data_IF_686464675954
#
_entry.id   IF_686464675954
#
_cell.length_a   1.000
_cell.length_b   1.000
_cell.length_c   1.000
_cell.angle_alpha   90.00
_cell.angle_beta   90.00
_cell.angle_gamma   90.00
#
_symmetry.space_group_name_H-M   'P 1'
#
loop_
_entity.id
_entity.type
_entity.pdbx_description
1 polymer ?
#
# COMPACT_ATOMS: atom_id res chain seq x y z
N UNK A 1 32.07 -31.05 -0.20
CA UNK A 1 31.48 -30.72 -2.03
C UNK A 1 30.12 -29.37 -1.95
N UNK A 2 30.65 -28.40 -2.15
CA UNK A 2 29.31 -27.07 -2.54
C UNK A 2 28.80 -27.52 -3.35
N UNK A 3 27.19 -27.39 -3.01
CA UNK A 3 26.11 -28.15 -4.47
C UNK A 3 26.13 -27.05 -5.28
N UNK A 4 25.83 -27.76 -6.62
CA UNK A 4 25.85 -26.55 -8.29
C UNK A 4 25.17 -25.23 -7.62
N UNK A 5 26.10 -24.53 -7.37
CA UNK A 5 25.34 -23.10 -7.64
C UNK A 5 24.71 -22.58 -8.85
N UNK A 6 23.24 -22.55 -8.84
CA UNK A 6 22.31 -22.09 -10.36
C UNK A 6 22.76 -20.64 -10.54
N UNK A 7 23.49 -20.07 -11.78
CA UNK A 7 23.40 -18.98 -12.15
C UNK A 7 23.03 -17.70 -11.93
N UNK A 8 21.58 -18.23 -11.54
CA UNK A 8 20.90 -16.96 -11.65
C UNK A 8 20.15 -16.73 -10.08
N UNK A 9 20.68 -17.49 -9.51
CA UNK A 9 20.61 -17.26 -7.83
C UNK A 9 21.16 -16.74 -7.33
N UNK A 10 22.98 -16.93 -8.00
CA UNK A 10 24.13 -15.73 -7.89
C UNK A 10 23.60 -14.13 -8.36
N UNK A 11 23.40 -14.09 -9.54
CA UNK A 11 23.20 -12.81 -10.29
C UNK A 11 21.87 -12.42 -9.71
N UNK A 12 20.98 -12.62 -8.90
CA UNK A 12 20.12 -12.49 -7.88
C UNK A 12 20.41 -11.79 -6.93
N UNK A 13 20.94 -12.36 -5.77
CA UNK A 13 21.85 -12.48 -4.83
C UNK A 13 22.78 -11.32 -4.62
N UNK A 14 23.63 -10.43 -6.08
CA UNK A 14 24.12 -9.53 -6.09
C UNK A 14 23.47 -8.17 -5.85
N UNK A 15 22.05 -7.93 -6.13
CA UNK A 15 21.13 -7.25 -5.84
C UNK A 15 20.75 -6.65 -4.77
N UNK A 16 20.70 -7.74 -3.87
CA UNK A 16 20.47 -7.35 -2.52
C UNK A 16 21.74 -6.99 -1.55
N UNK A 17 21.89 -5.83 -1.06
CA UNK A 17 22.69 -5.08 -0.08
C UNK A 17 22.38 -5.52 1.44
N UNK A 18 23.50 -5.48 1.87
CA UNK A 18 23.57 -6.20 3.01
C UNK A 18 23.03 -5.27 4.39
N UNK A 19 22.07 -5.03 5.06
CA UNK A 19 22.04 -3.81 5.47
C UNK A 19 23.09 -3.48 7.08
N UNK A 20 23.88 -2.67 6.89
CA UNK A 20 25.19 -2.02 7.39
C UNK A 20 24.08 -1.74 8.64
N UNK A 21 24.85 -1.65 9.83
CA UNK A 21 24.18 -1.32 11.04
C UNK A 21 24.72 0.64 11.68
N UNK A 22 25.48 0.95 10.35
CA UNK A 22 26.12 2.61 10.04
C UNK A 22 24.80 3.40 9.47
N UNK A 23 23.87 3.10 9.11
CA UNK A 23 23.07 3.61 7.87
C UNK A 23 21.49 3.50 9.09
N UNK A 24 20.76 4.11 9.45
CA UNK A 24 19.81 4.31 10.05
C UNK A 24 18.29 3.44 9.30
N UNK A 25 18.05 2.69 9.22
CA UNK A 25 17.24 1.55 8.30
C UNK A 25 15.77 2.92 8.09
N UNK A 26 15.91 3.81 9.31
CA UNK A 26 14.46 4.54 9.99
C UNK A 26 14.44 6.31 8.49
N UNK A 27 16.13 6.34 7.98
CA UNK A 27 16.25 7.54 7.11
C UNK A 27 15.88 7.03 5.64
N UNK A 28 15.75 5.52 5.22
CA UNK A 28 15.74 5.66 3.86
C UNK A 28 14.26 5.03 3.94
N UNK A 29 13.54 4.67 4.71
CA UNK A 29 12.36 4.37 5.27
C UNK A 29 11.22 5.79 5.04
N UNK A 30 12.27 6.95 5.65
CA UNK A 30 11.21 8.03 5.47
C UNK A 30 11.34 8.66 4.19
N UNK A 31 12.33 8.06 3.03
CA UNK A 31 12.10 8.67 2.02
C UNK A 31 10.64 8.26 0.81
N UNK A 32 10.65 6.90 1.55
CA UNK A 32 9.10 6.57 0.47
C UNK A 32 9.30 5.68 -0.13
N UNK A 33 11.00 5.24 -0.63
CA UNK A 33 11.37 3.80 -1.55
C UNK A 33 11.81 3.27 -1.13
N UNK A 34 11.31 2.83 0.36
CA UNK A 34 11.38 1.73 0.88
C UNK A 34 10.45 0.82 1.70
N UNK A 35 10.16 -0.46 1.62
CA UNK A 35 9.27 -1.46 2.18
C UNK A 35 9.42 -1.82 3.21
N UNK A 36 9.08 -2.42 3.77
CA UNK A 36 9.48 -3.57 5.46
C UNK A 36 8.59 -4.72 5.05
N UNK A 37 9.17 -5.64 5.19
CA UNK A 37 9.04 -6.80 5.38
C UNK A 37 8.55 -7.25 6.92
N UNK A 38 7.25 -7.74 7.35
CA UNK A 38 6.92 -7.65 8.71
C UNK A 38 5.82 -9.15 8.62
N UNK A 39 5.77 -9.04 10.43
CA UNK A 39 4.87 -10.44 10.32
C UNK A 39 3.33 -9.48 10.81
N UNK A 40 2.22 -9.95 10.22
CA UNK A 40 1.32 -9.75 10.80
C UNK A 40 0.48 -10.87 11.50
N UNK A 41 0.01 -10.76 12.90
CA UNK A 41 -1.11 -11.64 13.86
C UNK A 41 -1.95 -11.32 13.15
N UNK A 42 -2.49 -12.57 12.83
CA UNK A 42 -4.43 -12.68 12.41
C UNK A 42 -4.55 -13.36 13.70
N UNK A 43 -4.87 -12.79 14.67
CA UNK A 43 -5.78 -13.74 15.92
C UNK A 43 -7.09 -12.61 16.76
N UNK A 44 -7.66 -11.83 15.60
CA UNK A 44 -8.80 -11.00 16.38
C UNK A 44 -8.52 -9.44 15.66
N UNK A 45 -7.95 -9.16 16.15
CA UNK A 45 -7.35 -7.89 16.18
C UNK A 45 -6.03 -7.93 15.10
N UNK A 46 -5.85 -7.82 14.03
CA UNK A 46 -4.23 -8.06 13.38
C UNK A 46 -3.57 -6.73 14.57
N UNK A 47 -2.47 -7.39 14.05
CA UNK A 47 -1.44 -6.46 14.95
C UNK A 47 0.23 -6.76 13.97
N UNK A 48 0.90 -5.89 14.12
CA UNK A 48 2.44 -5.87 13.25
C UNK A 48 2.90 -6.14 14.29
N UNK A 49 4.02 -7.13 14.03
CA UNK A 49 5.10 -7.63 15.34
C UNK A 49 6.15 -7.07 15.26
N UNK A 50 6.59 -6.36 14.01
CA UNK A 50 7.99 -5.81 13.44
C UNK A 50 8.28 -4.53 14.33
N UNK A 51 7.20 -4.09 14.91
CA UNK A 51 6.83 -2.66 15.20
C UNK A 51 8.02 -2.34 16.26
N UNK A 52 9.08 -3.29 17.27
CA UNK A 52 9.82 -3.02 17.86
C UNK A 52 11.05 -2.46 17.44
N UNK A 53 11.47 -2.54 15.91
CA UNK A 53 12.50 -2.04 15.37
C UNK A 53 12.71 -1.05 14.85
N UNK A 54 11.28 0.14 14.79
CA UNK A 54 10.94 0.99 14.10
C UNK A 54 10.24 1.62 15.21
N UNK A 55 10.66 3.32 14.80
CA UNK A 55 10.26 4.19 15.50
C UNK A 55 8.85 4.43 15.76
N UNK A 56 7.61 4.82 16.85
CA UNK A 56 6.55 4.49 16.13
C UNK A 56 6.23 5.53 15.63
N UNK A 57 6.89 6.82 15.15
CA UNK A 57 6.34 7.93 14.55
C UNK A 57 6.63 7.37 12.94
N UNK A 58 7.80 6.52 12.67
CA UNK A 58 7.78 6.05 11.13
C UNK A 58 7.15 4.96 10.94
N UNK A 59 6.28 4.17 11.75
CA UNK A 59 5.08 3.30 11.67
C UNK A 59 3.66 3.91 11.18
N UNK A 60 3.83 5.25 11.84
CA UNK A 60 2.49 5.57 11.10
C UNK A 60 2.24 5.92 9.94
N UNK A 61 3.30 6.24 8.93
CA UNK A 61 3.68 6.40 8.00
C UNK A 61 3.29 5.79 6.65
N UNK A 62 3.46 4.29 7.02
CA UNK A 62 2.91 3.29 6.50
C UNK A 62 2.06 2.78 6.22
N UNK A 63 1.59 1.92 4.74
CA UNK A 63 0.73 1.36 4.62
C UNK A 63 0.80 -0.48 4.55
N UNK A 64 -0.23 -1.28 5.41
CA UNK A 64 0.13 -2.29 5.03
C UNK A 64 -0.47 -2.89 3.89
N UNK A 65 0.02 -4.05 3.33
CA UNK A 65 0.00 -4.45 2.18
C UNK A 65 -1.33 -4.78 2.61
N UNK A 66 -1.96 -5.24 1.22
CA UNK A 66 -3.67 -5.56 1.05
C UNK A 66 -3.60 -7.55 1.24
N UNK A 67 -2.44 -7.93 0.87
CA UNK A 67 -2.12 -9.35 0.58
C UNK A 67 -1.06 -10.04 1.51
N UNK A 68 -1.22 -10.66 2.13
CA UNK A 68 -0.14 -11.67 2.85
C UNK A 68 1.33 -12.44 1.95
N UNK A 69 2.46 -11.88 2.18
CA UNK A 69 2.93 -12.41 1.36
C UNK A 69 3.31 -14.18 1.51
N UNK A 70 2.69 -14.60 2.58
CA UNK A 70 2.80 -16.07 3.03
C UNK A 70 2.31 -16.27 4.44
N UNK A 71 1.77 -17.37 4.69
CA UNK A 71 0.95 -17.29 5.69
C UNK A 71 1.91 -18.16 7.05
N UNK A 72 2.43 -18.03 8.03
CA UNK A 72 2.89 -18.75 9.16
C UNK A 72 2.58 -19.01 10.00
N UNK A 73 2.35 -20.59 10.96
CA UNK A 73 2.19 -21.04 11.30
C UNK A 73 2.84 -21.47 12.72
N UNK A 74 2.20 -21.19 14.27
CA UNK A 74 3.09 -21.56 15.27
C UNK A 74 2.42 -23.08 15.67
N UNK A 75 2.97 -23.70 16.28
CA UNK A 75 2.83 -24.92 16.62
C UNK A 75 3.56 -25.03 17.96
N UNK A 76 3.32 -25.87 19.13
CA UNK A 76 3.70 -26.47 20.31
C UNK A 76 4.41 -27.73 19.85
N UNK A 77 5.76 -27.55 19.63
CA UNK A 77 6.98 -28.68 20.21
C UNK A 77 6.98 -29.83 20.94
N UNK A 78 6.63 -30.80 20.71
CA UNK A 78 6.95 -32.18 21.97
C UNK A 78 7.38 -33.35 21.52
N UNK A 79 8.14 -33.66 22.77
CA UNK A 79 9.06 -34.78 22.24
C UNK A 79 8.68 -35.71 21.51
N UNK A 80 9.33 -36.56 20.61
CA UNK A 80 8.78 -37.53 19.70
C UNK A 80 8.14 -38.75 20.06
N UNK A 81 6.88 -38.94 20.03
CA UNK A 81 6.94 -40.31 21.04
C UNK A 81 6.36 -39.89 22.53
N UNK A 82 5.91 -38.27 22.83
CA UNK A 82 5.29 -38.39 23.98
C UNK A 82 3.94 -38.81 24.45
N UNK A 83 3.61 -39.27 25.18
CA UNK A 83 2.22 -39.51 25.45
C UNK A 83 1.74 -38.39 25.86
N UNK A 84 2.20 -37.40 26.02
CA UNK A 84 1.38 -35.87 26.51
C UNK A 84 0.86 -35.58 24.85
N UNK A 85 1.14 -35.82 23.70
CA UNK A 85 0.84 -35.36 22.91
C UNK A 85 -0.94 -35.06 22.29
N UNK A 86 -1.27 -36.35 22.34
CA UNK A 86 -2.66 -37.00 22.34
C UNK A 86 -3.45 -35.72 23.45
N UNK A 87 -3.69 -36.16 24.96
CA UNK A 87 -4.00 -34.76 25.84
C UNK A 87 -4.16 -33.44 25.46
N UNK A 88 -2.56 -33.10 25.04
CA UNK A 88 -2.19 -31.42 24.70
C UNK A 88 -3.13 -30.99 23.55
N UNK A 89 -3.04 -31.78 22.66
CA UNK A 89 -3.47 -31.22 21.24
C UNK A 89 -4.98 -31.48 21.18
N UNK A 90 -5.52 -32.20 22.17
CA UNK A 90 -6.72 -32.13 22.01
C UNK A 90 -7.56 -31.03 23.24
N UNK A 91 -6.55 -30.51 24.11
CA UNK A 91 -6.89 -29.63 25.10
C UNK A 91 -6.57 -28.38 24.49
N UNK A 92 -5.46 -28.06 23.49
CA UNK A 92 -5.73 -27.03 22.11
C UNK A 92 -6.84 -26.56 21.35
N UNK A 93 -7.42 -27.99 20.97
CA UNK A 93 -8.45 -27.86 19.91
C UNK A 93 -9.57 -26.72 20.92
N UNK A 94 -10.24 -27.48 21.85
CA UNK A 94 -10.96 -27.27 22.79
C UNK A 94 -10.72 -25.22 23.65
N UNK A 95 -9.47 -25.17 23.48
CA UNK A 95 -8.84 -23.81 23.70
C UNK A 95 -9.05 -22.58 22.46
N UNK A 96 -8.92 -23.43 21.19
CA UNK A 96 -9.00 -22.56 19.97
C UNK A 96 -10.49 -22.29 19.85
N UNK A 97 -11.74 -23.61 19.93
CA UNK A 97 -12.94 -23.97 19.54
C UNK A 97 -13.68 -23.39 20.60
N UNK A 98 -13.26 -22.77 22.02
CA UNK A 98 -14.02 -21.84 22.92
C UNK A 98 -13.66 -20.38 22.68
N UNK A 99 -12.58 -19.97 21.26
CA UNK A 99 -12.45 -19.22 20.97
C UNK A 99 -11.24 -18.24 22.23
N UNK A 100 -10.71 -18.85 23.61
CA UNK A 100 -10.05 -18.52 24.52
C UNK A 100 -8.70 -18.11 24.25
N UNK A 101 -8.10 -18.71 22.63
CA UNK A 101 -6.52 -18.42 22.46
C UNK A 101 -7.29 -16.88 21.79
N UNK A 102 -8.36 -16.67 21.32
CA UNK A 102 -8.40 -15.14 20.45
C UNK A 102 -8.43 -14.48 21.32
N UNK A 103 -9.68 -14.34 22.53
CA UNK A 103 -9.32 -13.44 23.58
C UNK A 103 -8.29 -13.17 24.54
N UNK A 104 -7.41 -14.17 24.74
CA UNK A 104 -6.49 -14.13 25.08
C UNK A 104 -5.37 -13.40 24.74
N UNK A 105 -4.95 -13.68 23.00
CA UNK A 105 -4.77 -12.81 22.04
C UNK A 105 -4.92 -11.26 21.67
N UNK A 106 -6.10 -11.25 21.63
CA UNK A 106 -7.01 -9.18 21.86
C UNK A 106 -6.37 -8.90 23.17
N UNK A 107 -6.74 -9.46 24.09
CA UNK A 107 -6.20 -8.75 25.31
C UNK A 107 -4.64 -8.41 25.62
N UNK A 108 -3.83 -9.26 25.42
CA UNK A 108 -2.46 -9.10 25.34
C UNK A 108 -2.20 -7.66 24.32
N UNK A 109 -2.82 -7.85 23.11
CA UNK A 109 -2.58 -6.78 22.15
C UNK A 109 -3.07 -5.72 22.46
N UNK A 110 -4.72 -5.50 23.26
CA UNK A 110 -4.76 -4.34 23.74
C UNK A 110 -3.82 -3.59 24.62
N UNK A 111 -3.44 -4.77 25.81
CA UNK A 111 -2.73 -4.04 27.04
C UNK A 111 -1.32 -3.73 26.98
N UNK A 112 -0.52 -4.52 25.73
CA UNK A 112 0.72 -4.68 25.55
C UNK A 112 1.43 -4.10 24.45
N UNK A 113 0.66 -3.87 23.31
CA UNK A 113 0.33 -3.50 22.01
C UNK A 113 1.23 -1.81 21.89
N UNK A 114 1.97 -1.47 20.92
CA UNK A 114 2.12 -0.17 20.29
C UNK A 114 0.98 0.69 20.05
N UNK A 115 0.36 1.51 20.72
CA UNK A 115 -0.43 2.14 19.20
C UNK A 115 -0.55 2.62 18.14
N UNK A 116 1.17 2.60 18.14
CA UNK A 116 1.38 2.95 16.54
C UNK A 116 1.02 1.37 15.72
N UNK A 117 1.78 0.35 16.19
CA UNK A 117 1.09 -0.96 15.14
C UNK A 117 -0.65 -0.98 15.36
N UNK A 118 -1.25 -0.81 16.21
CA UNK A 118 -2.47 -0.38 15.72
C UNK A 118 -3.27 0.33 15.46
N UNK A 119 -2.82 1.56 14.75
CA UNK A 119 -3.08 2.38 13.97
C UNK A 119 -3.16 2.30 12.68
N UNK A 120 -1.71 1.66 12.45
CA UNK A 120 -1.63 1.23 11.53
C UNK A 120 -2.64 0.54 10.43
N UNK A 121 -3.78 -0.27 11.45
CA UNK A 121 -4.45 -0.79 10.78
C UNK A 121 -6.16 -0.11 11.26
N UNK A 122 -6.12 0.84 11.89
CA UNK A 122 -7.32 1.67 12.08
C UNK A 122 -7.63 2.41 11.06
N UNK A 123 -6.25 2.87 10.47
CA UNK A 123 -6.28 3.55 8.91
C UNK A 123 -7.20 2.79 8.29
N UNK A 124 -7.17 1.39 7.86
CA UNK A 124 -7.76 0.51 6.70
C UNK A 124 -9.41 0.92 6.81
N UNK A 125 -10.05 0.85 8.03
CA UNK A 125 -11.08 1.27 8.09
C UNK A 125 -11.56 2.67 7.63
N UNK A 126 -10.77 3.70 8.11
CA UNK A 126 -11.00 5.32 7.89
C UNK A 126 -10.47 5.81 6.71
N UNK A 127 -9.94 4.89 5.80
CA UNK A 127 -9.83 5.40 4.29
C UNK A 127 -11.17 5.02 3.49
N UNK A 128 -11.70 4.58 3.71
CA UNK A 128 -13.00 4.21 2.68
C UNK A 128 -14.46 4.78 3.19
N UNK A 129 -14.42 5.76 4.38
CA UNK A 129 -15.58 6.46 4.36
C UNK A 129 -14.56 7.88 4.79
N UNK A 130 -13.58 8.37 5.09
CA UNK A 130 -12.87 9.30 5.57
C UNK A 130 -12.26 10.39 4.27
N UNK A 131 -12.64 9.80 3.14
CA UNK A 131 -12.21 11.14 2.04
C UNK A 131 -13.60 12.00 1.92
N UNK A 132 -13.47 13.00 2.96
CA UNK A 132 -14.70 13.52 2.01
C UNK A 132 -14.59 13.98 0.77
N UNK A 133 -15.93 13.90 0.51
CA UNK A 133 -15.71 13.85 -1.07
C UNK A 133 -14.94 14.83 -1.85
N UNK A 134 -14.17 14.58 -2.62
CA UNK A 134 -12.82 15.20 -2.88
C UNK A 134 -13.76 16.25 -4.01
N UNK A 135 -13.20 17.78 -3.46
CA UNK A 135 -14.01 18.41 -3.00
C UNK A 135 -13.57 19.38 -4.82
N UNK A 136 -14.92 19.28 -5.62
CA UNK A 136 -14.54 19.36 -7.05
C UNK A 136 -14.02 20.94 -7.56
N UNK A 137 -12.34 20.51 -7.38
CA UNK A 137 -11.59 22.01 -7.71
C UNK A 137 -12.00 22.04 -8.89
N UNK A 138 -11.56 23.60 -8.92
CA UNK A 138 -11.44 23.91 -10.83
C UNK A 138 -10.00 23.52 -11.77
N UNK A 139 -9.16 22.70 -10.78
CA UNK A 139 -8.32 21.88 -11.51
C UNK A 139 -8.68 20.64 -12.46
N UNK A 140 -9.74 20.15 -11.85
CA UNK A 140 -10.74 18.80 -12.75
C UNK A 140 -10.89 19.39 -13.63
N UNK A 141 -11.56 20.54 -14.14
CA UNK A 141 -12.14 20.94 -14.85
C UNK A 141 -11.88 22.10 -16.03
N UNK A 142 -10.44 22.51 -15.73
CA UNK A 142 -9.30 23.15 -16.22
C UNK A 142 -8.99 22.12 -18.15
N UNK A 143 -9.00 21.11 -18.23
CA UNK A 143 -8.71 20.73 -18.92
C UNK A 143 -10.05 20.31 -20.11
N UNK A 144 -10.97 20.31 -19.57
CA UNK A 144 -12.54 20.60 -20.79
C UNK A 144 -12.78 21.75 -20.97
N UNK A 145 -12.34 22.99 -20.18
CA UNK A 145 -12.34 24.43 -20.51
C UNK A 145 -11.42 24.74 -21.37
N UNK A 146 -9.92 24.44 -21.38
CA UNK A 146 -8.80 24.29 -22.63
C UNK A 146 -9.28 24.01 -23.57
N UNK A 147 -9.90 22.51 -23.82
CA UNK A 147 -10.52 22.11 -25.21
C UNK A 147 -11.56 22.85 -25.93
N UNK A 148 -12.30 23.46 -24.70
CA UNK A 148 -13.63 24.63 -25.35
C UNK A 148 -13.33 25.55 -25.87
N UNK A 149 -11.89 26.12 -25.03
CA UNK A 149 -11.23 27.66 -25.63
C UNK A 149 -10.47 27.14 -27.33
N UNK A 150 -9.65 26.09 -27.34
CA UNK A 150 -9.21 25.61 -28.29
C UNK A 150 -10.69 25.72 -30.20
N UNK A 151 -11.52 25.07 -28.87
CA UNK A 151 -12.69 24.38 -30.41
C UNK A 151 -13.49 26.10 -30.70
N UNK A 152 -13.40 26.98 -29.88
CA UNK A 152 -13.81 28.35 -30.20
C UNK A 152 -12.83 29.28 -31.39
N UNK A 153 -11.06 29.27 -30.70
CA UNK A 153 -10.28 29.96 -31.96
C UNK A 153 -10.16 28.97 -33.38
N UNK A 154 -10.34 27.99 -32.70
CA UNK A 154 -10.12 27.23 -34.16
C UNK A 154 -11.65 27.90 -35.35
N UNK A 155 -12.60 27.67 -34.64
CA UNK A 155 -13.82 28.38 -35.23
C UNK A 155 -13.84 29.76 -35.99
N UNK A 156 -13.49 30.54 -34.98
CA UNK A 156 -13.74 31.43 -35.13
C UNK A 156 -12.33 31.83 -36.48
N UNK A 157 -11.50 31.50 -36.41
CA UNK A 157 -10.26 31.29 -37.36
C UNK A 157 -10.64 31.11 -38.71
N UNK A 158 -11.87 29.61 -39.07
CA UNK A 158 -12.03 29.49 -40.01
C UNK A 158 -13.71 30.46 -40.50
N UNK A 159 -14.36 31.20 -39.66
CA UNK A 159 -15.09 31.94 -39.46
C UNK A 159 -14.27 33.35 -40.59
N UNK A 160 -13.43 33.64 -39.68
CA UNK A 160 -12.46 35.08 -40.76
C UNK A 160 -11.94 34.60 -41.69
N UNK A 161 -11.42 33.62 -42.13
CA UNK A 161 -10.71 33.25 -43.07
C UNK A 161 -12.04 33.02 -44.17
N UNK A 162 -13.13 32.40 -44.01
CA UNK A 162 -14.08 32.45 -44.57
C UNK A 162 -15.04 34.13 -45.64
N UNK A 163 -15.00 34.83 -44.07
CA UNK A 163 -15.26 36.20 -44.47
C UNK A 163 -14.14 36.97 -45.23
N UNK A 164 -12.99 37.01 -45.12
CA UNK A 164 -12.17 37.46 -45.61
C UNK A 164 -12.03 36.83 -47.27
N UNK A 165 -12.52 35.80 -47.65
CA UNK A 165 -12.62 35.09 -48.75
C UNK A 165 -13.85 35.87 -49.90
N UNK A 166 -14.82 35.69 -48.64
CA UNK A 166 -16.30 35.98 -49.37
C UNK A 166 -15.75 38.00 -49.89
N UNK A 167 -15.62 38.85 -48.73
CA UNK A 167 -15.01 40.27 -48.80
C UNK A 167 -14.31 40.06 -50.42
N UNK A 168 -12.99 39.47 -50.42
CA UNK A 168 -12.00 39.47 -51.56
C UNK A 168 -12.85 39.00 -52.97
N UNK A 169 -13.27 38.57 -52.89
CA UNK A 169 -14.61 37.72 -54.08
C UNK A 169 -15.53 38.63 -54.17
N UNK A 170 -15.84 39.47 -53.18
CA UNK A 170 -17.31 40.36 -53.55
C UNK A 170 -16.50 42.12 -54.32
N UNK A 171 -14.90 42.63 -53.87
CA UNK A 171 -14.37 43.31 -54.15
C UNK A 171 -13.80 43.37 -55.57
N UNK A 172 -13.55 41.93 -55.92
CA UNK A 172 -13.16 41.67 -57.70
C UNK A 172 -14.57 41.47 -58.36
N UNK A 173 -15.85 41.09 -58.18
CA UNK A 173 -16.82 41.03 -58.79
C UNK A 173 -17.53 42.89 -59.05
N UNK A 174 -16.68 43.91 -57.94
CA UNK A 174 -17.40 45.42 -58.22
C UNK A 174 -16.43 45.75 -59.03
N UNK A 175 -15.28 45.57 -59.39
CA UNK A 175 -14.52 46.03 -60.58
C UNK A 175 -14.07 45.67 -62.03
N UNK A 176 -15.19 44.82 -62.39
CA UNK A 176 -15.57 44.93 -64.03
C UNK A 176 -16.69 45.16 -64.31
#
# INVERSE_FOLDING_TARGET
>A
STPPQNPWHVRFSERFLLETPEDPRSRRVTRGDYAVAGKLFDAGIPYFLESETLSPKVLAGFRIMKECSGTYYTALGLRRLSPLTGPVNRALYRLIESGLIRHWSDDVIMRRGSKAALGLIEEKDTWQDSKDPEKLTLGHLEGSFLLLSIGLVVSALAFVFEACKRCCHLLSSRSI
#
